data_IF_522875050681
#
_entry.id   IF_522875050681
#
_cell.length_a   1.000
_cell.length_b   1.000
_cell.length_c   1.000
_cell.angle_alpha   90.00
_cell.angle_beta   90.00
_cell.angle_gamma   90.00
#
_symmetry.space_group_name_H-M   'P 1'
#
loop_
_entity.id
_entity.type
_entity.pdbx_description
1 polymer ?
#
# COMPACT_ATOMS: atom_id res chain seq x y z
N UNK A 1 12.31 21.84 12.53
CA UNK A 1 12.74 21.15 11.66
C UNK A 1 12.23 21.09 10.21
N UNK A 2 13.16 20.50 9.06
CA UNK A 2 12.10 20.18 8.01
C UNK A 2 11.33 19.02 7.91
N UNK A 3 9.91 19.56 7.18
CA UNK A 3 9.36 18.48 7.53
C UNK A 3 9.31 18.06 5.94
N UNK A 4 9.32 17.15 5.24
CA UNK A 4 9.33 16.88 3.73
C UNK A 4 7.86 16.67 3.47
N UNK A 5 7.33 17.02 2.57
CA UNK A 5 5.73 17.14 1.82
C UNK A 5 5.72 15.34 1.18
N UNK A 6 4.65 15.08 2.09
CA UNK A 6 3.60 13.69 1.19
C UNK A 6 2.30 14.14 1.01
N UNK A 7 2.10 13.95 -0.51
CA UNK A 7 0.88 14.12 -0.77
C UNK A 7 0.08 12.95 -0.16
N UNK A 8 -1.16 12.66 0.24
CA UNK A 8 -2.03 11.81 0.55
C UNK A 8 -3.42 11.66 -0.53
N UNK A 9 -2.93 11.30 -1.90
CA UNK A 9 -3.91 11.11 -2.44
C UNK A 9 -5.01 10.51 -2.18
N UNK A 10 -6.26 10.94 -3.13
CA UNK A 10 -7.67 10.43 -3.13
C UNK A 10 -8.20 10.86 -4.61
N UNK A 11 -9.54 9.60 -4.71
CA UNK A 11 -10.32 9.68 -5.67
C UNK A 11 -11.54 10.01 -5.24
N UNK A 12 -12.72 10.28 -5.87
CA UNK A 12 -14.08 9.78 -5.10
C UNK A 12 -14.04 8.48 -4.89
N UNK A 13 -14.99 8.04 -3.49
CA UNK A 13 -14.97 7.24 -3.07
C UNK A 13 -14.29 6.95 -2.20
N UNK A 14 -13.09 7.20 -1.89
CA UNK A 14 -11.83 6.98 -1.24
C UNK A 14 -12.30 7.50 0.01
N UNK A 15 -11.97 6.93 1.36
CA UNK A 15 -12.01 7.52 2.83
C UNK A 15 -10.85 6.96 3.76
N UNK A 16 -9.98 6.50 2.91
CA UNK A 16 -8.99 6.01 4.36
C UNK A 16 -7.65 7.22 4.21
N UNK A 17 -8.19 8.60 3.87
CA UNK A 17 -7.04 9.59 3.65
C UNK A 17 -6.63 9.99 4.99
N UNK A 18 -7.88 10.14 6.02
CA UNK A 18 -7.60 11.39 7.13
C UNK A 18 -6.78 10.41 8.10
N UNK A 19 -6.78 8.92 8.50
CA UNK A 19 -5.97 8.06 8.92
C UNK A 19 -4.82 8.23 8.54
N UNK A 20 -4.46 7.87 7.33
CA UNK A 20 -3.03 8.07 6.35
C UNK A 20 -2.53 9.21 6.78
N UNK A 21 -2.79 10.38 6.51
CA UNK A 21 -2.65 11.87 6.82
C UNK A 21 -2.21 12.03 8.54
N UNK A 22 -2.62 11.59 9.47
CA UNK A 22 -2.68 11.63 10.63
C UNK A 22 -1.18 10.42 10.92
N UNK A 23 -0.98 9.19 10.49
CA UNK A 23 0.08 8.60 10.55
C UNK A 23 1.26 9.46 10.00
N UNK A 24 1.34 10.10 8.64
CA UNK A 24 2.44 10.42 8.01
C UNK A 24 2.72 11.92 9.39
N UNK A 25 1.54 12.45 9.40
CA UNK A 25 1.39 13.91 10.39
C UNK A 25 3.45 13.13 11.75
N UNK A 26 2.58 12.58 12.54
CA UNK A 26 2.96 11.70 13.43
C UNK A 26 4.42 11.31 13.10
N UNK A 27 4.65 10.86 11.75
CA UNK A 27 6.19 11.01 11.35
C UNK A 27 7.15 11.51 11.21
N UNK A 28 6.62 12.97 11.27
CA UNK A 28 7.26 13.95 10.72
C UNK A 28 7.03 14.73 9.53
N UNK A 29 5.94 14.13 8.54
CA UNK A 29 6.13 14.75 7.55
C UNK A 29 5.02 15.62 7.45
N UNK A 30 4.78 16.53 6.62
CA UNK A 30 4.07 17.37 6.38
C UNK A 30 3.12 16.74 5.28
N UNK A 31 2.07 16.07 5.61
CA UNK A 31 0.88 15.75 5.42
C UNK A 31 0.10 16.37 4.68
N UNK A 32 -0.33 16.40 2.79
CA UNK A 32 -1.16 17.54 1.92
C UNK A 32 -2.49 16.69 1.15
N UNK A 33 -3.51 16.82 1.47
CA UNK A 33 -4.50 16.11 0.99
C UNK A 33 -4.67 16.77 -0.59
N UNK A 34 -4.29 15.54 -0.89
CA UNK A 34 -4.07 15.86 -2.86
C UNK A 34 -5.73 15.01 -3.43
N UNK A 35 -6.72 15.78 -3.65
CA UNK A 35 -7.87 14.97 -4.43
C UNK A 35 -6.99 15.27 -6.22
N UNK A 36 -7.40 13.67 -6.78
CA UNK A 36 -6.82 13.78 -8.35
C UNK A 36 -7.13 14.86 -9.19
N UNK A 37 -8.75 15.71 -9.06
CA UNK A 37 -8.76 16.93 -9.44
C UNK A 37 -7.93 18.36 -9.39
N UNK A 38 -7.21 18.40 -8.46
CA UNK A 38 -6.12 19.25 -7.90
C UNK A 38 -5.11 18.95 -9.28
N UNK A 39 -4.37 17.83 -8.84
CA UNK A 39 -3.78 17.38 -10.47
C UNK A 39 -4.26 17.45 -11.48
N UNK A 40 -5.36 17.33 -11.90
CA UNK A 40 -6.02 17.13 -12.91
C UNK A 40 -5.86 18.74 -13.40
N UNK A 41 -6.51 19.80 -12.71
CA UNK A 41 -6.97 20.73 -12.98
C UNK A 41 -5.52 21.67 -13.17
N UNK A 42 -3.98 20.79 -12.63
CA UNK A 42 -2.71 21.81 -12.82
C UNK A 42 -2.76 22.53 -11.54
N UNK A 43 -3.48 22.27 -10.56
CA UNK A 43 -3.43 23.05 -9.17
C UNK A 43 -2.19 22.86 -8.03
N UNK A 44 -2.12 21.62 -8.34
CA UNK A 44 -0.89 20.88 -7.77
C UNK A 44 0.10 20.41 -8.23
N UNK A 45 1.04 20.18 -8.05
CA UNK A 45 2.25 19.32 -8.98
C UNK A 45 2.58 18.28 -7.79
N UNK A 46 2.96 17.00 -8.27
CA UNK A 46 3.66 15.95 -7.80
C UNK A 46 5.14 16.15 -7.42
N UNK A 47 6.16 17.21 -8.13
CA UNK A 47 7.25 17.87 -8.11
C UNK A 47 7.29 18.59 -6.44
N UNK A 48 6.21 18.55 -5.71
CA UNK A 48 6.74 19.69 -4.71
C UNK A 48 6.50 18.33 -3.18
N UNK A 49 6.36 16.56 -3.99
CA UNK A 49 6.21 15.76 -2.68
C UNK A 49 7.11 15.23 -3.26
N UNK A 50 7.78 14.68 -1.89
CA UNK A 50 8.94 13.45 -1.94
C UNK A 50 7.94 11.91 -1.39
N UNK A 51 6.91 11.88 -1.14
CA UNK A 51 6.24 10.54 -0.68
C UNK A 51 4.54 10.92 -1.55
N UNK A 52 4.13 9.61 -2.11
CA UNK A 52 2.86 9.79 -2.47
C UNK A 52 2.20 8.65 -1.93
N UNK A 53 1.04 8.77 -1.01
CA UNK A 53 0.33 7.31 -0.47
C UNK A 53 -1.05 7.44 -1.03
N UNK A 54 -1.06 6.62 -1.93
CA UNK A 54 -2.60 6.45 -2.56
C UNK A 54 -3.42 5.59 -1.09
N UNK A 55 -4.74 6.04 -1.00
CA UNK A 55 -5.07 5.38 0.13
C UNK A 55 -6.35 4.86 0.25
N UNK A 56 -7.05 4.07 0.59
CA UNK A 56 -7.83 3.50 0.17
C UNK A 56 -9.33 3.84 0.31
N UNK A 57 -10.56 2.53 -0.02
CA UNK A 57 -11.77 3.13 -0.06
C UNK A 57 -12.31 2.37 -1.40
N UNK A 58 -13.58 3.07 -2.54
CA UNK A 58 -13.68 2.79 -3.58
C UNK A 58 -14.13 3.82 -4.60
N UNK A 59 -12.63 3.70 -5.33
CA UNK A 59 -12.86 4.67 -5.91
C UNK A 59 -13.48 4.25 -7.56
N UNK A 60 -14.55 5.41 -7.57
CA UNK A 60 -15.62 5.10 -8.72
C UNK A 60 -16.65 4.32 -8.72
N UNK A 61 -17.11 3.81 -7.15
CA UNK A 61 -18.02 3.01 -6.34
C UNK A 61 -17.53 1.60 -6.81
N UNK A 62 -16.33 1.47 -7.48
CA UNK A 62 -16.03 -0.09 -7.86
C UNK A 62 -16.30 -0.37 -9.14
N UNK A 63 -17.12 0.00 -9.88
CA UNK A 63 -18.22 -0.08 -10.98
C UNK A 63 -16.22 -0.31 -11.77
N UNK A 64 -15.54 0.06 -12.05
CA UNK A 64 -15.02 -0.34 -13.11
C UNK A 64 -13.57 -1.20 -12.61
N UNK A 65 -13.69 -1.67 -11.20
CA UNK A 65 -13.03 -2.71 -10.59
C UNK A 65 -11.99 -2.71 -10.49
N UNK A 66 -11.63 -2.95 -8.68
CA UNK A 66 -10.10 -3.62 -8.58
C UNK A 66 -9.17 -1.71 -8.52
N UNK A 67 -9.36 -0.63 -8.50
CA UNK A 67 -9.15 0.21 -8.60
C UNK A 67 -8.73 0.99 -9.90
N UNK A 68 -9.60 0.48 -11.17
CA UNK A 68 -9.02 0.43 -12.58
C UNK A 68 -9.27 1.73 -13.16
N UNK A 69 -10.56 2.17 -12.75
CA UNK A 69 -11.22 3.99 -12.77
C UNK A 69 -9.86 4.72 -12.34
N UNK A 70 -9.28 4.54 -11.22
CA UNK A 70 -8.26 5.58 -10.67
C UNK A 70 -7.19 5.47 -11.71
N UNK A 71 -6.82 4.53 -11.64
CA UNK A 71 -5.24 4.18 -12.60
C UNK A 71 -5.51 4.59 -13.91
N UNK A 72 -6.66 4.19 -14.55
CA UNK A 72 -7.22 4.35 -16.33
C UNK A 72 -7.28 6.13 -15.90
N UNK A 73 -7.73 6.77 -15.03
CA UNK A 73 -8.10 8.63 -14.87
C UNK A 73 -6.40 9.05 -15.57
N UNK A 74 -5.29 8.43 -14.61
CA UNK A 74 -4.05 8.18 -14.65
C UNK A 74 -3.31 8.34 -16.16
N UNK A 75 -3.67 6.81 -16.48
CA UNK A 75 -2.81 6.21 -17.65
C UNK A 75 -3.45 7.29 -19.03
N UNK A 76 -4.51 7.37 -18.74
CA UNK A 76 -5.21 8.48 -20.08
C UNK A 76 -5.17 9.98 -20.41
N UNK A 77 -4.67 10.65 -19.05
CA UNK A 77 -4.36 12.26 -19.13
C UNK A 77 -3.09 12.51 -19.07
N UNK A 78 -2.70 12.90 -20.17
CA UNK A 78 -1.33 13.14 -20.96
C UNK A 78 -0.73 13.98 -19.83
N UNK A 79 -1.68 14.72 -18.78
CA UNK A 79 -0.92 15.68 -18.27
C UNK A 79 -0.45 14.68 -16.86
N UNK A 80 -1.01 14.10 -15.94
CA UNK A 80 -1.45 13.22 -15.01
C UNK A 80 -0.31 12.01 -15.17
N UNK A 81 -0.15 11.36 -16.27
CA UNK A 81 0.45 10.24 -16.87
C UNK A 81 2.05 10.84 -16.68
N UNK A 82 2.05 12.04 -17.29
CA UNK A 82 3.80 12.98 -16.98
C UNK A 82 4.31 13.00 -15.61
N UNK A 83 3.27 13.62 -14.64
CA UNK A 83 3.32 13.99 -13.56
C UNK A 83 4.13 12.54 -12.49
N UNK A 84 2.79 11.89 -12.96
CA UNK A 84 3.26 10.44 -11.85
C UNK A 84 4.88 9.74 -12.27
N UNK A 85 5.00 9.54 -13.95
CA UNK A 85 5.95 9.36 -14.58
C UNK A 85 7.16 9.47 -14.75
N UNK A 86 7.40 11.01 -14.06
CA UNK A 86 8.21 12.05 -13.14
C UNK A 86 8.93 12.07 -11.85
N UNK A 87 7.22 11.65 -11.54
CA UNK A 87 7.73 11.20 -9.95
C UNK A 87 8.36 10.00 -9.81
N UNK A 88 7.99 9.10 -10.80
CA UNK A 88 8.31 7.50 -10.02
C UNK A 88 10.00 7.50 -10.78
N UNK A 89 10.45 8.50 -11.17
CA UNK A 89 11.68 8.04 -12.23
C UNK A 89 12.63 9.03 -11.01
N UNK A 90 12.23 10.18 -10.21
CA UNK A 90 13.14 10.71 -9.00
C UNK A 90 13.34 10.02 -8.20
N UNK A 91 14.98 9.94 -7.69
CA UNK A 91 15.44 9.17 -7.01
C UNK A 91 15.52 9.33 -5.49
N UNK A 92 14.53 10.66 -5.17
CA UNK A 92 14.35 11.34 -3.90
C UNK A 92 13.05 11.06 -3.45
N UNK A 93 12.08 10.17 -4.00
CA UNK A 93 10.67 9.87 -3.88
C UNK A 93 10.30 8.03 -3.58
N UNK A 94 9.35 8.24 -2.83
CA UNK A 94 9.20 7.49 -2.38
C UNK A 94 7.30 6.84 -2.71
N UNK A 95 7.17 5.86 -2.76
CA UNK A 95 5.30 5.71 -2.40
C UNK A 95 4.64 4.35 -1.81
N UNK A 96 3.70 4.70 -1.51
CA UNK A 96 2.61 3.37 -0.52
C UNK A 96 1.34 3.76 -1.76
N UNK A 97 0.60 2.34 -1.75
CA UNK A 97 -0.71 2.11 -1.93
C UNK A 97 -1.10 1.20 -0.90
N UNK A 98 -2.12 1.55 -0.73
CA UNK A 98 -3.20 0.93 0.40
C UNK A 98 -4.39 0.24 0.48
N UNK A 99 -5.03 -0.89 0.11
CA UNK A 99 -6.26 -1.13 -0.63
C UNK A 99 -6.61 -0.60 -1.87
N UNK A 100 -7.22 -0.11 -1.74
CA UNK A 100 -7.90 0.72 -3.42
C UNK A 100 -6.55 1.45 -3.53
N UNK A 101 -5.89 1.96 -2.77
CA UNK A 101 -4.61 2.55 -3.28
C UNK A 101 -3.56 1.50 -3.90
N UNK A 102 -3.95 0.46 -3.69
CA UNK A 102 -2.64 -0.90 -3.29
C UNK A 102 -3.41 -1.31 -5.28
N UNK A 103 -4.59 -1.04 -5.26
CA UNK A 103 -4.94 -1.67 -6.94
C UNK A 103 -4.48 -0.74 -7.79
N UNK A 104 -4.95 0.51 -7.77
CA UNK A 104 -4.47 2.04 -8.47
C UNK A 104 -3.33 1.45 -8.79
N UNK A 105 -1.89 2.13 -7.70
CA UNK A 105 -0.82 1.80 -8.14
C UNK A 105 -0.19 0.11 -8.69
N UNK A 106 -0.49 -1.04 -8.44
CA UNK A 106 -0.61 -2.17 -9.73
C UNK A 106 -1.28 -2.07 -10.81
N UNK A 107 -2.12 -1.09 -10.90
CA UNK A 107 -2.54 -0.79 -12.32
C UNK A 107 -1.28 0.41 -13.08
N UNK A 108 -0.59 1.29 -12.65
CA UNK A 108 0.54 2.00 -12.55
C UNK A 108 1.33 1.07 -12.68
N UNK A 109 1.66 -0.09 -13.17
CA UNK A 109 3.02 -0.53 -13.17
C UNK A 109 4.04 -0.40 -13.91
N UNK A 110 3.26 -0.02 -15.29
CA UNK A 110 3.91 0.51 -16.75
C UNK A 110 4.98 1.86 -16.44
N UNK A 111 4.20 2.61 -15.48
CA UNK A 111 4.94 3.35 -14.93
C UNK A 111 6.19 3.71 -14.00
N UNK A 112 6.06 2.64 -12.91
CA UNK A 112 6.41 2.42 -11.74
C UNK A 112 8.13 1.54 -12.43
N UNK A 113 9.27 2.04 -12.01
CA UNK A 113 10.42 1.48 -12.94
C UNK A 113 10.73 0.12 -11.77
N UNK A 114 10.74 -1.15 -12.06
CA UNK A 114 10.90 -2.03 -11.33
C UNK A 114 9.74 -3.05 -10.62
N UNK A 115 8.62 -3.29 -11.30
CA UNK A 115 7.37 -3.66 -10.78
C UNK A 115 6.75 -4.42 -11.52
N UNK A 116 7.47 -5.19 -12.60
CA UNK A 116 6.78 -6.07 -13.81
C UNK A 116 6.52 -7.55 -13.31
N UNK A 117 6.58 -8.10 -12.00
CA UNK A 117 6.45 -8.61 -11.28
C UNK A 117 4.62 -8.20 -10.29
N UNK A 118 4.63 -7.18 -10.25
CA UNK A 118 3.20 -7.26 -9.77
C UNK A 118 1.95 -7.72 -9.97
N UNK A 119 1.32 -8.38 -9.37
CA UNK A 119 -0.24 -8.88 -9.85
C UNK A 119 -1.17 -7.99 -10.06
N UNK A 120 -2.47 -8.24 -10.30
CA UNK A 120 -3.66 -7.92 -10.73
C UNK A 120 -4.15 -8.39 -9.22
N UNK A 121 -4.78 -7.08 -8.72
CA UNK A 121 -6.01 -7.71 -7.54
C UNK A 121 -7.64 -7.85 -7.95
N UNK A 122 -7.77 -8.58 -7.78
CA UNK A 122 -8.97 -9.54 -8.37
C UNK A 122 -10.07 -9.42 -7.44
N UNK A 123 -11.22 -9.75 -7.45
CA UNK A 123 -12.45 -10.51 -6.50
C UNK A 123 -12.55 -11.63 -5.35
N UNK A 124 -12.66 -11.20 -4.50
CA UNK A 124 -12.04 -12.16 -3.21
C UNK A 124 -12.83 -13.67 -3.64
N UNK A 125 -12.05 -14.47 -3.21
CA UNK A 125 -12.47 -16.44 -3.71
C UNK A 125 -14.26 -16.13 -2.71
N UNK A 126 -14.32 -15.77 -1.26
CA UNK A 126 -15.75 -16.14 -1.34
C UNK A 126 -16.88 -14.65 -1.75
N UNK A 127 -16.26 -14.23 -2.37
CA UNK A 127 -17.66 -12.91 -3.49
C UNK A 127 -17.61 -12.65 -2.34
N UNK A 128 -17.30 -11.76 -1.32
CA UNK A 128 -17.54 -11.05 -0.16
C UNK A 128 -16.80 -9.75 0.18
N UNK A 129 -17.69 -8.80 0.59
CA UNK A 129 -16.27 -8.00 1.49
C UNK A 129 -16.21 -8.54 2.57
N UNK A 130 -14.27 -8.80 3.44
CA UNK A 130 -14.22 -9.13 4.02
C UNK A 130 -13.45 -8.15 5.41
N UNK A 131 -13.63 -8.14 6.04
CA UNK A 131 -13.32 -7.11 7.04
C UNK A 131 -12.92 -7.81 8.33
N UNK A 132 -11.62 -7.55 8.75
CA UNK A 132 -11.31 -8.57 10.16
C UNK A 132 -9.62 -7.85 10.27
N UNK A 133 -8.87 -8.69 11.69
CA UNK A 133 -7.61 -8.38 12.25
C UNK A 133 -7.53 -9.66 11.55
N UNK A 134 -6.43 -9.78 10.37
CA UNK A 134 -5.72 -10.72 10.30
C UNK A 134 -3.96 -10.67 10.67
N UNK A 135 -3.26 -11.40 10.60
CA UNK A 135 -2.11 -12.04 10.79
C UNK A 135 -0.97 -11.95 9.38
N UNK A 136 -0.09 -11.04 9.66
CA UNK A 136 0.84 -11.20 8.21
C UNK A 136 2.01 -11.57 8.99
N UNK A 137 3.22 -11.91 8.20
CA UNK A 137 4.62 -11.55 8.18
C UNK A 137 5.42 -10.61 7.39
N UNK A 138 5.94 -10.15 7.87
CA UNK A 138 7.02 -9.04 7.21
C UNK A 138 8.34 -9.69 6.43
N UNK A 139 7.83 -10.24 4.89
CA UNK A 139 9.28 -10.73 4.61
C UNK A 139 9.93 -9.91 3.97
N UNK A 140 11.33 -10.86 3.82
CA UNK A 140 12.34 -9.95 3.66
C UNK A 140 12.48 -9.11 2.18
N UNK A 141 12.57 -8.34 1.96
CA UNK A 141 12.36 -7.72 0.84
C UNK A 141 13.06 -6.19 0.90
N UNK A 142 13.83 -5.42 -0.27
CA UNK A 142 14.41 -4.30 -0.42
C UNK A 142 13.33 -2.75 0.24
N UNK A 143 11.53 -3.40 0.77
CA UNK A 143 11.12 -2.11 0.69
C UNK A 143 11.66 -1.08 1.50
N UNK A 144 11.83 0.18 1.75
CA UNK A 144 12.16 0.92 2.53
C UNK A 144 11.34 0.92 3.87
N UNK A 145 10.54 1.18 3.22
CA UNK A 145 9.20 1.52 4.29
C UNK A 145 9.34 0.05 5.73
N UNK A 146 9.46 -0.91 5.12
CA UNK A 146 9.32 -1.77 5.71
C UNK A 146 11.01 -2.58 6.55
N UNK A 147 12.01 -1.61 6.55
CA UNK A 147 13.25 -1.48 6.44
C UNK A 147 13.19 -2.53 8.07
N UNK A 148 14.39 -2.99 8.59
CA UNK A 148 14.46 -3.80 9.76
C UNK A 148 13.25 -4.40 10.59
N UNK A 149 12.29 -4.51 9.79
CA UNK A 149 10.83 -5.26 10.22
C UNK A 149 10.71 -6.92 9.44
N UNK A 150 11.61 -7.30 8.46
CA UNK A 150 11.85 -8.58 8.31
C UNK A 150 11.41 -9.58 9.58
N UNK A 151 10.46 -11.22 9.30
CA UNK A 151 10.32 -11.98 10.20
C UNK A 151 9.23 -11.31 11.11
N UNK A 152 8.63 -10.03 11.19
CA UNK A 152 7.81 -9.66 11.98
C UNK A 152 6.46 -9.93 11.85
N UNK A 153 5.97 -10.63 12.24
CA UNK A 153 4.82 -11.07 12.51
C UNK A 153 3.80 -10.32 13.38
N UNK A 154 2.99 -10.06 12.60
CA UNK A 154 1.97 -9.04 13.50
C UNK A 154 0.51 -8.45 13.27
N UNK A 155 -1.09 -8.22 13.87
CA UNK A 155 -1.86 -8.04 13.55
C UNK A 155 -2.03 -6.93 12.68
N UNK A 156 -2.98 -6.95 11.71
CA UNK A 156 -3.27 -5.58 10.91
C UNK A 156 -4.73 -5.81 10.41
N UNK A 157 -5.24 -4.22 10.69
CA UNK A 157 -6.67 -4.33 9.88
C UNK A 157 -7.04 -4.91 8.23
N UNK A 158 -7.81 -5.39 8.45
CA UNK A 158 -8.03 -5.60 6.72
C UNK A 158 -9.66 -5.32 6.27
N UNK A 159 -9.92 -4.65 4.93
CA UNK A 159 -11.64 -4.29 4.75
C UNK A 159 -11.49 -4.13 3.45
N UNK A 160 -11.77 -5.63 2.84
CA UNK A 160 -11.45 -5.29 0.87
C UNK A 160 -12.22 -6.41 0.54
N UNK A 161 -12.77 -6.24 -0.71
CA UNK A 161 -13.67 -6.93 -1.96
C UNK A 161 -13.09 -7.70 -2.28
N UNK A 162 -12.07 -7.13 -3.01
CA UNK A 162 -11.11 -7.24 -4.27
C UNK A 162 -9.65 -7.36 -4.09
N UNK A 163 -9.42 -8.29 -3.18
CA UNK A 163 -8.13 -8.01 -2.52
C UNK A 163 -6.67 -9.19 -2.95
N UNK A 164 -7.23 -9.66 -3.84
CA UNK A 164 -7.07 -11.33 -4.52
C UNK A 164 -5.37 -10.75 -5.27
N UNK A 165 -4.60 -10.95 -4.36
CA UNK A 165 -3.42 -11.14 -5.44
C UNK A 165 -3.59 -12.30 -6.77
N UNK A 166 -3.42 -11.67 -8.02
CA UNK A 166 -3.84 -12.64 -9.13
C UNK A 166 -2.14 -12.53 -9.85
N UNK A 167 -1.87 -13.84 -9.96
CA UNK A 167 -0.48 -13.56 -10.73
C UNK A 167 -0.63 -14.29 -12.25
N UNK A 168 0.50 -13.91 -13.14
CA UNK A 168 0.23 -14.88 -14.03
C UNK A 168 1.13 -15.98 -14.10
N UNK A 169 1.51 -17.05 -15.14
CA UNK A 169 2.54 -18.41 -14.99
C UNK A 169 3.67 -17.92 -14.52
N UNK A 170 4.79 -18.06 -13.84
CA UNK A 170 5.39 -17.33 -13.38
C UNK A 170 6.18 -16.25 -13.02
N UNK A 171 4.94 -15.50 -13.15
CA UNK A 171 5.02 -14.42 -11.99
C UNK A 171 5.69 -14.38 -10.57
N UNK A 172 4.70 -15.32 -9.85
CA UNK A 172 4.94 -15.50 -8.31
C UNK A 172 6.30 -15.66 -8.29
N UNK A 173 6.39 -16.52 -8.73
CA UNK A 173 7.87 -17.37 -9.02
C UNK A 173 8.80 -15.97 -9.23
N UNK A 174 8.75 -15.46 -9.74
CA UNK A 174 10.10 -14.21 -10.33
C UNK A 174 9.96 -12.95 -9.33
N UNK A 175 8.35 -12.98 -9.13
CA UNK A 175 8.28 -11.65 -7.72
C UNK A 175 9.25 -12.49 -6.60
N UNK A 176 9.48 -13.40 -5.54
CA UNK A 176 9.56 -14.07 -4.97
C UNK A 176 10.91 -14.25 -5.10
N UNK A 177 11.92 -14.68 -6.58
CA UNK A 177 13.26 -14.54 -6.95
C UNK A 177 13.87 -13.41 -6.73
N UNK A 178 13.18 -12.11 -6.71
CA UNK A 178 13.72 -10.83 -6.84
C UNK A 178 13.38 -10.19 -5.24
N UNK A 179 12.96 -10.98 -4.66
CA UNK A 179 12.69 -10.47 -3.34
C UNK A 179 11.77 -9.32 -3.55
N UNK A 180 10.87 -9.12 -4.12
CA UNK A 180 9.66 -8.23 -3.96
C UNK A 180 7.91 -8.45 -3.35
N UNK A 181 8.10 -9.95 -3.05
CA UNK A 181 7.07 -10.46 -2.19
C UNK A 181 7.34 -9.22 -0.40
N UNK A 182 7.07 -8.56 -0.25
CA UNK A 182 6.72 -8.07 1.05
C UNK A 182 5.88 -7.98 2.68
N UNK A 183 4.63 -8.52 1.73
CA UNK A 183 4.19 -9.33 3.22
C UNK A 183 3.29 -10.21 2.74
N UNK A 184 3.12 -11.35 3.47
CA UNK A 184 2.07 -12.72 3.59
C UNK A 184 1.05 -12.96 4.63
N UNK A 185 0.45 -12.69 4.39
CA UNK A 185 -1.02 -13.68 5.33
C UNK A 185 -0.33 -15.10 6.22
N UNK A 186 -0.44 -15.35 7.33
CA UNK A 186 0.05 -16.95 7.72
C UNK A 186 -1.01 -17.25 8.73
N UNK A 187 -0.97 -18.25 9.02
CA UNK A 187 -1.89 -19.05 9.88
C UNK A 187 -1.20 -18.89 11.52
N UNK A 188 -2.22 -19.56 12.37
CA UNK A 188 -1.82 -19.48 14.17
C UNK A 188 -0.11 -20.23 14.24
N UNK A 189 0.51 -20.65 13.31
CA UNK A 189 1.79 -21.72 13.47
C UNK A 189 2.87 -20.29 12.51
N UNK A 190 2.27 -19.56 11.96
CA UNK A 190 3.24 -18.19 11.11
C UNK A 190 3.77 -18.71 10.45
N UNK A 191 3.41 -19.67 9.85
CA UNK A 191 3.79 -19.77 8.17
C UNK A 191 2.26 -19.42 6.95
N UNK A 192 3.13 -18.63 6.08
CA UNK A 192 2.25 -18.74 4.84
C UNK A 192 0.85 -19.54 4.59
N UNK A 193 -0.01 -18.90 4.68
CA UNK A 193 -1.20 -19.70 4.18
C UNK A 193 -2.04 -19.34 2.54
N UNK A 194 -2.90 -20.16 2.05
CA UNK A 194 -4.28 -19.80 1.38
C UNK A 194 -5.53 -19.90 1.75
N UNK A 195 -5.39 -21.00 2.86
CA UNK A 195 -6.61 -21.02 3.98
C UNK A 195 -7.39 -20.01 4.59
N UNK A 196 -8.42 -20.30 3.94
CA UNK A 196 -9.97 -19.05 4.83
C UNK A 196 -9.49 -19.18 6.38
N UNK A 197 -10.21 -18.63 7.31
CA UNK A 197 -10.21 -16.89 7.59
C UNK A 197 -8.69 -16.94 7.53
N UNK A 198 -7.68 -17.11 7.74
CA UNK A 198 -6.55 -16.47 8.04
C UNK A 198 -5.77 -16.07 6.85
N UNK A 199 -5.74 -16.36 5.43
CA UNK A 199 -6.02 -15.77 4.48
C UNK A 199 -7.77 -15.12 3.57
N UNK A 200 -7.80 -13.97 3.72
CA UNK A 200 -9.10 -13.34 3.66
C UNK A 200 -9.93 -13.71 2.24
N UNK A 201 -8.75 -13.41 1.18
CA UNK A 201 -9.15 -13.04 -0.43
C UNK A 201 -8.66 -14.42 -0.94
N UNK A 202 -8.09 -15.60 -0.72
CA UNK A 202 -7.62 -16.32 -1.43
C UNK A 202 -6.20 -15.54 -2.39
N UNK A 203 -5.68 -15.12 -1.98
CA UNK A 203 -4.02 -14.94 -2.67
C UNK A 203 -3.23 -16.04 -2.50
N UNK A 204 -2.34 -16.29 -3.57
CA UNK A 204 -1.85 -17.37 -3.96
C UNK A 204 -0.68 -17.14 -2.59
N UNK A 205 -0.39 -18.31 -1.94
CA UNK A 205 1.52 -18.16 -1.38
C UNK A 205 0.81 -16.78 -0.12
N UNK A 206 -0.43 -15.97 0.16
CA UNK A 206 -0.50 -15.50 1.23
C UNK A 206 -0.27 -14.38 0.68
N UNK A 207 -0.06 -13.91 -0.32
CA UNK A 207 0.74 -12.64 -0.64
C UNK A 207 -0.42 -11.32 -0.45
N UNK A 208 0.30 -10.71 0.21
CA UNK A 208 -0.28 -9.34 0.03
C UNK A 208 -0.35 -7.84 0.25
N UNK A 209 1.73 -8.28 0.13
CA UNK A 209 1.51 -6.51 0.18
C UNK A 209 3.28 -7.44 -1.15
N UNK A 210 3.19 -5.81 -1.87
CA UNK A 210 5.07 -6.09 -2.60
C UNK A 210 5.35 -4.68 -2.56
N UNK A 211 7.11 -4.90 -3.07
CA UNK A 211 7.52 -3.87 -3.20
C UNK A 211 8.36 -3.48 -4.79
N UNK A 212 8.79 -2.64 -5.17
CA UNK A 212 9.85 -2.64 -6.41
C UNK A 212 10.90 -2.92 -6.14
N UNK A 213 11.37 -3.19 -7.38
CA UNK A 213 12.99 -3.53 -7.02
C UNK A 213 14.03 -2.53 -6.24
N UNK A 214 13.94 -1.71 -6.23
CA UNK A 214 14.36 -0.43 -5.65
C UNK A 214 13.97 -0.33 -4.00
N UNK A 215 13.41 -1.22 -3.96
CA UNK A 215 12.26 -1.11 -2.52
C UNK A 215 11.32 0.58 -2.36
N UNK A 216 11.54 1.68 -3.21
CA UNK A 216 11.20 2.91 -3.26
C UNK A 216 9.36 2.61 -3.20
N UNK A 217 8.68 1.87 -3.91
CA UNK A 217 7.60 2.00 -4.15
C UNK A 217 6.68 0.63 -3.12
N UNK A 218 6.17 0.97 -2.51
CA UNK A 218 5.36 -0.63 -1.85
C UNK A 218 4.17 -0.66 -1.70
N UNK A 219 3.25 -1.39 -2.10
CA UNK A 219 1.79 -1.96 -2.26
C UNK A 219 1.30 -2.86 -1.35
N UNK A 220 0.24 -2.54 -0.48
CA UNK A 220 -0.07 -3.77 0.46
C UNK A 220 -2.05 -3.94 0.37
N UNK A 221 -2.80 -4.79 0.53
CA UNK A 221 -4.13 -4.97 0.62
C UNK A 221 -4.35 -4.38 2.13
N UNK A 222 -3.69 -5.04 3.33
CA UNK A 222 -3.84 -4.50 4.91
C UNK A 222 -3.87 -2.96 4.91
N UNK A 223 -4.69 -2.34 6.12
CA UNK A 223 -4.36 -0.98 6.41
C UNK A 223 -3.82 -0.71 7.69
N UNK A 224 -2.60 -0.30 7.31
CA UNK A 224 -1.40 0.00 8.79
C UNK A 224 -1.76 1.45 9.14
N UNK A 225 -2.52 2.28 8.40
CA UNK A 225 -3.32 3.55 9.40
C UNK A 225 -3.92 3.28 10.11
N UNK A 226 -4.85 2.32 9.87
CA UNK A 226 -5.89 1.75 10.86
C UNK A 226 -5.42 1.11 12.60
N UNK A 227 -4.33 1.19 12.35
CA UNK A 227 -3.92 0.02 13.50
C UNK A 227 -2.33 0.51 14.01
N UNK A 228 -2.08 1.44 13.47
CA UNK A 228 -0.49 2.15 13.84
C UNK A 228 -0.56 2.39 15.24
N UNK A 229 -1.97 3.09 15.61
CA UNK A 229 -1.57 3.22 17.11
C UNK A 229 -2.17 2.33 17.96
N UNK A 230 -2.15 1.88 19.45
CA UNK A 230 -1.79 0.76 20.17
C UNK A 230 -3.42 0.80 20.13
N UNK A 231 -4.08 1.77 20.26
CA UNK A 231 -6.07 2.16 21.02
C UNK A 231 -6.41 1.90 19.66
N UNK A 232 -5.78 1.58 18.35
CA UNK A 232 -6.94 0.99 17.22
C UNK A 232 -6.99 0.06 16.80
N UNK A 233 -6.27 -1.08 18.27
CA UNK A 233 -5.68 -2.54 17.64
C UNK A 233 -7.26 -3.07 18.95
N UNK A 234 -8.17 -4.05 18.42
CA UNK A 234 -8.96 -4.59 19.50
C UNK A 234 -8.51 -5.60 20.24
N UNK A 235 -7.13 -6.37 19.60
CA UNK A 235 -6.39 -6.67 20.64
C UNK A 235 -5.20 -6.42 20.31
N UNK A 236 -3.93 -6.32 21.68
CA UNK A 236 -2.68 -6.30 21.40
C UNK A 236 -1.77 -6.99 22.73
N UNK A 237 -0.61 -7.60 22.13
CA UNK A 237 0.57 -7.99 23.05
C UNK A 237 0.31 -6.50 24.36
N UNK A 238 0.76 -7.02 25.36
CA UNK A 238 1.34 -6.45 26.69
C UNK A 238 2.45 -5.87 26.22
N UNK A 239 2.70 -4.36 26.64
CA UNK A 239 3.71 -3.54 26.51
C UNK A 239 3.93 -2.56 25.12
N UNK A 240 3.38 -2.63 24.35
CA UNK A 240 2.90 -1.91 23.66
C UNK A 240 2.91 -0.36 24.07
N UNK A 241 3.94 0.55 23.73
CA UNK A 241 3.34 2.10 23.70
C UNK A 241 1.98 2.60 23.85
N UNK A 242 2.35 3.62 22.84
CA UNK A 242 1.15 5.05 22.51
C UNK A 242 1.46 3.67 21.16
N UNK A 243 2.04 3.73 20.45
CA UNK A 243 2.04 2.96 18.85
C UNK A 243 2.28 1.45 19.20
N UNK A 244 1.27 0.80 17.69
CA UNK A 244 1.69 -0.68 17.79
C UNK A 244 3.08 -0.45 16.60
N UNK A 245 3.89 -1.76 16.02
CA UNK A 245 4.77 -1.96 15.14
C UNK A 245 4.31 -1.00 13.98
N UNK A 246 3.20 -1.22 13.87
CA UNK A 246 3.44 -0.47 12.12
C UNK A 246 3.56 1.03 12.42
N UNK A 247 3.81 1.74 13.33
CA UNK A 247 3.97 2.90 13.39
C UNK A 247 5.17 2.82 12.60
N UNK A 248 6.34 2.25 12.82
CA UNK A 248 7.63 2.15 12.35
C UNK A 248 7.49 2.06 10.62
N UNK A 249 6.51 1.79 9.69
CA UNK A 249 6.67 1.50 8.26
C UNK A 249 6.57 2.92 8.01
N UNK A 250 5.84 4.07 8.87
CA UNK A 250 5.46 5.32 8.32
C UNK A 250 7.06 6.35 8.77
N UNK A 251 7.86 5.45 9.77
CA UNK A 251 8.82 6.28 10.42
C UNK A 251 10.42 5.59 9.94
N UNK A 252 10.37 4.76 9.30
CA UNK A 252 10.77 4.13 7.84
C UNK A 252 11.29 5.27 6.85
N UNK A 253 9.76 5.57 6.42
CA UNK A 253 9.65 6.22 5.53
C UNK A 253 10.62 7.71 5.73
N UNK A 254 10.60 8.70 6.84
CA UNK A 254 10.79 9.47 7.46
C UNK A 254 12.37 9.50 7.21
N UNK A 255 12.83 8.02 7.83
CA UNK A 255 14.38 7.76 7.90
C UNK A 255 14.57 7.52 6.82
N UNK A 256 14.59 7.89 5.71
CA UNK A 256 14.98 7.60 4.13
C UNK A 256 15.08 7.92 3.84
N UNK A 257 14.31 9.47 4.11
CA UNK A 257 14.66 10.97 3.70
C UNK A 257 16.03 11.54 4.14
N UNK A 258 16.41 11.04 5.22
CA UNK A 258 17.37 11.96 6.27
C UNK A 258 16.18 12.89 7.48
#
# INVERSE_FOLDING_TARGET
SYRPKVAILREQGVNGHVEMAAAFDRAGFTAVDVHMSDLLDQRVSLREFQGIVACGGFSYGDVLGAGGGWSKSILFNDYARAQFQDFFNRDDTFGLGVCNGCQMLSGLKSLIPGTAHWPQFVGNISEQFEARVAMVEVMASPSILLSGMAGSRMPVSIAHGEGRALFQTGQLEAALEARQVALAYVDNYGQPTTAFPANPNGSVGGVTGLTSENGRFTIMMPHPERCFRTIQNSWHPEGWGEYSPWMRLFANARKWLG
#
